data_IF_477949178335
#
_entry.id   IF_477949178335
#
_cell.length_a   1.000
_cell.length_b   1.000
_cell.length_c   1.000
_cell.angle_alpha   90.00
_cell.angle_beta   90.00
_cell.angle_gamma   90.00
#
_symmetry.space_group_name_H-M   'P 1'
#
loop_
_entity.id
_entity.type
_entity.pdbx_description
1 polymer ?
#
# COMPACT_ATOMS: atom_id res chain seq x y z
N UNK A 1 12.28 14.98 -32.78
CA UNK A 1 12.05 15.90 -31.55
C UNK A 1 12.10 14.83 -30.15
N UNK A 2 12.82 14.41 -29.62
CA UNK A 2 13.18 13.25 -28.45
C UNK A 2 13.02 13.49 -26.99
N UNK A 3 11.61 13.99 -26.85
CA UNK A 3 11.48 14.79 -25.03
C UNK A 3 11.55 13.43 -24.65
N UNK A 4 12.98 13.45 -23.90
CA UNK A 4 13.37 12.76 -22.45
C UNK A 4 12.75 13.83 -21.37
N UNK A 5 11.31 12.16 -20.47
CA UNK A 5 11.16 12.66 -19.54
C UNK A 5 12.01 12.34 -18.45
N UNK A 6 12.82 13.54 -17.81
CA UNK A 6 13.34 13.50 -17.04
C UNK A 6 12.62 13.14 -15.48
N UNK A 7 12.83 11.99 -14.82
CA UNK A 7 12.43 11.36 -13.92
C UNK A 7 12.83 12.70 -12.79
N UNK A 8 11.61 12.59 -11.65
CA UNK A 8 12.26 13.67 -10.51
C UNK A 8 12.82 12.53 -9.52
N UNK A 9 13.93 12.17 -9.28
CA UNK A 9 14.73 11.49 -8.47
C UNK A 9 15.99 11.77 -7.89
N UNK A 10 16.33 12.52 -8.83
CA UNK A 10 18.49 12.94 -8.86
C UNK A 10 18.41 14.64 -8.30
N UNK A 11 18.16 15.18 -7.06
CA UNK A 11 18.55 16.45 -6.77
C UNK A 11 18.51 15.45 -5.10
N UNK A 12 19.65 15.51 -4.36
CA UNK A 12 20.12 14.87 -3.02
C UNK A 12 20.28 16.42 -2.76
N UNK A 13 19.46 16.64 -1.72
CA UNK A 13 19.59 17.86 -0.53
C UNK A 13 19.15 17.31 0.67
N UNK A 14 19.95 17.30 1.68
CA UNK A 14 19.83 16.79 3.50
C UNK A 14 18.52 16.52 4.03
N UNK A 15 18.92 16.14 5.14
CA UNK A 15 20.06 15.65 6.24
C UNK A 15 20.40 13.85 5.60
N UNK A 16 20.60 12.91 6.71
CA UNK A 16 20.16 11.45 6.59
C UNK A 16 18.77 11.40 6.71
N UNK A 17 17.88 11.24 5.64
CA UNK A 17 16.67 10.52 5.44
C UNK A 17 16.53 9.58 6.10
N UNK A 18 15.92 9.38 7.24
CA UNK A 18 15.74 8.74 8.00
C UNK A 18 14.85 7.46 7.36
N UNK A 19 14.95 6.00 7.27
CA UNK A 19 14.08 5.22 6.44
C UNK A 19 12.85 5.58 7.29
N UNK A 20 11.75 4.90 6.39
CA UNK A 20 10.23 4.88 7.23
C UNK A 20 10.43 4.24 8.27
N UNK A 21 11.03 3.11 8.29
CA UNK A 21 11.08 1.94 9.40
C UNK A 21 12.09 2.74 10.33
N UNK A 22 13.09 3.25 10.58
CA UNK A 22 13.89 3.69 11.24
C UNK A 22 12.98 5.09 11.82
N UNK A 23 11.74 5.69 10.85
CA UNK A 23 10.80 6.55 11.51
C UNK A 23 10.16 6.12 12.57
N UNK A 24 8.93 4.33 12.41
CA UNK A 24 8.83 4.39 13.18
C UNK A 24 9.08 3.68 14.13
N UNK A 25 10.89 2.96 14.22
CA UNK A 25 10.95 2.57 15.49
C UNK A 25 11.45 3.74 16.49
N UNK A 26 11.89 5.14 16.56
CA UNK A 26 11.74 6.20 16.69
C UNK A 26 10.95 6.66 17.54
N UNK A 27 9.09 6.56 16.54
CA UNK A 27 8.21 7.46 17.18
C UNK A 27 7.82 6.35 18.46
N UNK A 28 8.37 4.87 17.78
CA UNK A 28 7.71 3.90 18.92
C UNK A 28 8.45 4.34 20.18
N UNK A 29 9.88 4.76 20.53
CA UNK A 29 10.83 4.71 21.17
C UNK A 29 10.01 6.02 22.11
N UNK A 30 9.75 7.09 21.23
CA UNK A 30 9.24 8.47 21.85
C UNK A 30 7.86 8.39 22.37
N UNK A 31 7.17 7.10 21.87
CA UNK A 31 5.83 7.19 22.87
C UNK A 31 6.14 6.31 24.39
N UNK A 32 6.90 5.69 24.19
CA UNK A 32 7.11 4.83 25.49
C UNK A 32 7.89 6.20 26.33
N UNK A 33 8.81 6.74 26.18
CA UNK A 33 9.05 7.81 26.34
C UNK A 33 8.04 8.80 27.48
N UNK A 34 7.66 8.97 26.54
CA UNK A 34 6.42 10.20 26.79
C UNK A 34 5.14 9.48 27.32
N UNK A 35 5.07 8.53 27.49
CA UNK A 35 4.46 7.21 28.38
C UNK A 35 4.70 7.26 29.99
N UNK A 36 6.07 6.94 29.88
CA UNK A 36 6.69 6.93 31.14
C UNK A 36 6.60 8.41 31.74
N UNK A 37 6.93 9.26 30.85
CA UNK A 37 6.76 10.58 31.53
C UNK A 37 5.27 11.09 31.93
N UNK A 38 4.70 10.89 31.43
CA UNK A 38 3.03 11.26 31.40
C UNK A 38 2.66 10.66 33.16
N UNK A 39 2.96 9.14 33.40
CA UNK A 39 2.54 8.39 34.42
C UNK A 39 3.40 9.22 35.76
N UNK A 40 4.82 9.78 35.40
CA UNK A 40 5.56 10.37 36.83
C UNK A 40 4.37 11.86 36.77
N UNK A 41 4.47 12.63 35.64
CA UNK A 41 3.57 13.77 36.29
C UNK A 41 2.23 14.00 36.56
N UNK A 42 1.59 13.04 36.76
CA UNK A 42 0.41 11.89 37.23
C UNK A 42 0.92 11.92 38.39
N UNK A 43 2.25 10.99 38.80
CA UNK A 43 2.35 11.12 40.61
C UNK A 43 2.67 12.68 40.86
N UNK A 44 3.13 13.06 40.33
CA UNK A 44 3.41 14.77 40.96
C UNK A 44 2.40 15.55 41.46
N UNK A 45 1.18 15.50 39.81
CA UNK A 45 -0.01 16.24 40.05
C UNK A 45 -0.44 15.34 41.58
N UNK A 46 -0.59 14.24 42.14
CA UNK A 46 -1.28 13.48 42.85
C UNK A 46 -0.26 13.82 44.02
N UNK A 47 0.95 13.91 44.30
CA UNK A 47 1.53 14.79 45.37
C UNK A 47 1.20 16.05 45.72
N UNK A 48 1.01 16.98 44.56
CA UNK A 48 0.79 18.29 44.77
C UNK A 48 -0.80 18.65 45.26
N UNK A 49 -1.54 17.68 44.57
CA UNK A 49 -2.94 17.83 45.12
C UNK A 49 -3.06 17.51 46.38
N UNK A 50 -2.19 16.50 47.24
CA UNK A 50 -2.06 16.03 48.23
C UNK A 50 -1.87 17.46 49.62
N UNK A 51 -0.70 17.43 48.94
CA UNK A 51 -0.08 18.83 49.51
C UNK A 51 -1.14 19.86 49.76
N UNK A 52 -1.92 20.66 48.68
CA UNK A 52 -2.53 21.57 48.65
C UNK A 52 -3.59 20.92 49.62
N UNK A 53 -4.60 19.87 49.88
CA UNK A 53 -5.02 19.58 50.72
C UNK A 53 -4.58 19.07 51.86
N UNK A 54 -3.69 19.41 52.14
CA UNK A 54 -3.19 19.41 53.41
C UNK A 54 -2.49 21.17 54.36
N UNK A 55 -2.22 21.65 53.70
CA UNK A 55 -2.03 23.07 53.74
C UNK A 55 -2.84 23.85 54.67
N UNK A 56 -2.78 24.52 55.32
CA UNK A 56 -3.92 26.04 55.75
C UNK A 56 -3.90 27.11 55.58
N UNK A 57 -4.25 28.32 56.06
CA UNK A 57 -4.04 29.10 55.02
C UNK A 57 -3.08 30.09 55.45
N UNK A 58 -1.89 29.91 55.26
CA UNK A 58 -0.22 30.62 55.16
C UNK A 58 0.50 30.37 54.14
N UNK A 59 1.31 31.57 53.66
CA UNK A 59 2.30 31.47 52.74
C UNK A 59 2.87 30.12 52.00
N UNK A 60 2.49 29.64 50.38
CA UNK A 60 3.14 28.51 50.41
C UNK A 60 2.23 27.82 49.21
N UNK A 61 0.98 28.57 49.40
CA UNK A 61 -0.22 27.69 48.69
C UNK A 61 -0.11 28.61 47.06
N UNK A 62 0.22 29.98 46.75
CA UNK A 62 0.35 30.49 45.65
C UNK A 62 1.56 29.71 44.45
N UNK A 63 2.27 29.72 45.22
CA UNK A 63 3.98 28.27 44.50
C UNK A 63 2.93 27.45 44.31
N UNK A 64 2.28 26.17 45.30
CA UNK A 64 1.99 25.16 45.42
C UNK A 64 0.85 25.09 44.23
N UNK A 65 -0.33 26.02 43.84
CA UNK A 65 -0.93 26.26 42.76
C UNK A 65 -0.21 26.95 41.27
N UNK A 66 0.79 27.50 41.23
CA UNK A 66 1.59 27.57 39.99
C UNK A 66 2.34 26.19 39.74
N UNK A 67 3.15 25.12 40.71
CA UNK A 67 3.51 24.04 40.35
C UNK A 67 2.79 23.48 39.75
N UNK A 68 1.38 22.81 40.52
CA UNK A 68 0.14 22.39 39.93
C UNK A 68 -0.27 22.75 38.62
N UNK A 69 -0.72 23.88 38.27
CA UNK A 69 -0.81 24.65 36.64
C UNK A 69 0.05 24.04 35.63
N UNK A 70 1.92 24.48 36.49
CA UNK A 70 2.57 23.68 35.36
C UNK A 70 2.65 22.43 35.13
N UNK A 71 2.40 21.51 35.84
CA UNK A 71 2.19 20.50 35.65
C UNK A 71 1.19 20.13 35.12
N UNK A 72 -0.07 20.29 35.47
CA UNK A 72 -0.89 20.20 34.39
C UNK A 72 -0.86 20.68 32.85
N UNK A 73 0.06 21.42 32.54
CA UNK A 73 0.15 22.22 31.00
C UNK A 73 1.11 21.32 30.39
N UNK A 74 2.17 20.56 31.00
CA UNK A 74 2.96 19.19 30.89
C UNK A 74 2.14 18.23 30.56
N UNK A 75 1.09 17.93 31.24
CA UNK A 75 0.64 16.39 30.92
C UNK A 75 0.10 17.22 29.68
N UNK A 76 -0.88 18.19 29.32
CA UNK A 76 -1.58 18.12 28.13
C UNK A 76 -0.79 18.72 26.52
N UNK A 77 0.42 19.20 27.01
CA UNK A 77 1.41 19.08 25.88
C UNK A 77 1.96 17.78 25.65
N UNK A 78 2.03 16.26 26.62
CA UNK A 78 2.72 15.18 26.96
C UNK A 78 1.46 14.26 26.41
N UNK A 79 0.00 14.58 26.60
CA UNK A 79 -0.83 14.13 26.12
C UNK A 79 -0.85 14.25 23.91
N UNK A 80 -1.11 15.40 24.12
CA UNK A 80 -0.98 15.90 22.64
C UNK A 80 0.02 14.92 21.65
N UNK A 81 1.38 15.25 22.01
CA UNK A 81 2.48 14.66 21.77
C UNK A 81 2.48 13.25 21.32
N UNK A 82 1.72 12.33 22.44
CA UNK A 82 0.94 10.80 22.20
C UNK A 82 -0.13 10.59 20.94
N UNK A 83 -0.49 11.72 20.99
CA UNK A 83 -1.81 11.64 19.57
C UNK A 83 -1.14 11.75 19.00
N UNK A 84 -0.24 12.70 18.53
CA UNK A 84 0.52 12.95 17.20
C UNK A 84 1.56 11.95 16.74
N UNK A 85 2.37 11.20 17.54
CA UNK A 85 3.05 10.36 17.48
C UNK A 85 2.14 8.56 16.97
N UNK A 86 0.69 8.52 17.53
CA UNK A 86 -0.05 7.63 17.59
C UNK A 86 -0.63 7.81 16.12
N UNK A 87 -0.73 9.09 15.27
CA UNK A 87 -1.37 8.99 14.04
C UNK A 87 -0.35 9.01 12.60
N UNK A 88 1.02 9.19 13.54
CA UNK A 88 2.31 8.97 12.24
C UNK A 88 2.43 7.54 12.45
N UNK A 89 2.43 6.55 13.92
CA UNK A 89 2.19 5.51 13.05
C UNK A 89 1.09 4.46 12.83
N UNK A 90 0.37 4.74 12.98
CA UNK A 90 -1.36 4.65 12.14
C UNK A 90 -0.91 5.05 10.34
N UNK A 91 -0.48 5.71 10.58
CA UNK A 91 -0.13 6.11 8.73
C UNK A 91 0.86 6.18 8.00
N UNK A 92 1.79 5.33 8.80
CA UNK A 92 2.94 4.47 7.93
C UNK A 92 2.59 2.98 7.66
N UNK A 93 1.77 2.55 9.01
CA UNK A 93 1.13 1.22 8.56
C UNK A 93 0.15 1.26 7.27
N UNK A 94 -1.00 2.34 6.99
CA UNK A 94 -1.58 2.79 5.90
C UNK A 94 -0.74 2.91 4.71
N UNK A 95 0.41 3.69 4.80
CA UNK A 95 1.35 3.31 3.76
C UNK A 95 1.69 2.44 3.24
N UNK A 96 2.14 1.78 4.08
CA UNK A 96 2.85 0.12 3.89
C UNK A 96 1.64 -0.55 3.34
N UNK A 97 0.41 -0.98 3.96
CA UNK A 97 -0.61 -1.20 2.79
C UNK A 97 -0.60 -1.12 1.94
N UNK A 98 -1.00 0.11 1.79
CA UNK A 98 -0.92 0.86 0.32
C UNK A 98 -0.28 0.03 -0.91
N UNK A 99 1.53 0.24 -0.77
CA UNK A 99 2.21 0.33 -1.08
C UNK A 99 2.24 -1.37 -1.76
N UNK A 100 2.08 -2.73 -0.47
CA UNK A 100 2.11 -4.02 -0.75
C UNK A 100 0.41 -4.14 -1.31
N UNK A 101 -0.42 -3.26 -1.63
CA UNK A 101 -1.87 -3.60 -2.72
C UNK A 101 -1.46 -2.81 -4.03
N UNK A 102 -0.61 -2.09 -4.07
CA UNK A 102 0.00 -1.43 -5.14
C UNK A 102 1.04 -2.45 -5.99
N UNK A 103 1.82 -3.20 -5.31
CA UNK A 103 2.55 -4.28 -5.66
C UNK A 103 2.12 -5.72 -6.13
N UNK A 104 0.75 -5.69 -5.55
CA UNK A 104 0.03 -7.15 -5.61
C UNK A 104 -0.58 -6.61 -7.23
N UNK A 105 -1.71 -5.35 -7.05
CA UNK A 105 -1.95 -4.89 -8.16
C UNK A 105 -1.44 -5.02 -9.60
N UNK A 106 0.08 -4.61 -9.31
CA UNK A 106 1.16 -4.65 -10.60
C UNK A 106 1.58 -6.13 -11.04
N UNK A 107 1.64 -6.96 -10.04
CA UNK A 107 1.57 -8.54 -10.49
C UNK A 107 0.53 -8.79 -10.93
N UNK A 108 -0.31 -8.74 -10.95
CA UNK A 108 -1.53 -8.85 -11.36
C UNK A 108 -2.24 -8.34 -12.83
N UNK A 109 -1.82 -7.04 -13.09
CA UNK A 109 -1.41 -6.65 -14.19
C UNK A 109 -0.72 -7.14 -15.36
N UNK A 110 0.64 -7.35 -14.52
CA UNK A 110 1.66 -8.49 -15.57
C UNK A 110 0.86 -9.86 -15.89
N UNK A 111 -0.01 -10.39 -14.98
CA UNK A 111 0.17 -11.59 -15.58
C UNK A 111 -1.34 -11.43 -16.34
N UNK A 112 -1.97 -10.70 -16.51
CA UNK A 112 -3.48 -10.68 -17.07
C UNK A 112 -2.59 -10.06 -18.56
N UNK A 113 -1.85 -9.37 -18.54
CA UNK A 113 -1.15 -8.81 -19.65
C UNK A 113 -0.54 -10.08 -20.67
N UNK A 114 -0.03 -10.66 -19.88
CA UNK A 114 0.87 -12.07 -20.28
C UNK A 114 -0.22 -13.61 -20.88
N UNK A 115 -1.24 -13.86 -19.91
CA UNK A 115 -2.34 -14.24 -20.19
C UNK A 115 -3.15 -13.56 -21.62
N UNK A 116 -3.34 -12.44 -21.75
CA UNK A 116 -4.02 -11.95 -23.33
C UNK A 116 -3.04 -11.99 -24.23
N UNK A 117 -1.82 -12.17 -24.21
CA UNK A 117 -0.78 -12.41 -25.28
C UNK A 117 -1.24 -13.79 -25.91
N UNK A 118 -0.69 -14.60 -24.32
CA UNK A 118 -1.17 -15.95 -24.74
C UNK A 118 -2.42 -16.62 -25.37
N UNK A 119 -3.55 -16.03 -24.68
CA UNK A 119 -5.13 -15.86 -25.45
C UNK A 119 -4.95 -15.79 -27.13
N UNK A 120 -4.24 -14.72 -27.43
CA UNK A 120 -4.55 -14.29 -28.50
C UNK A 120 -3.04 -15.00 -29.71
N UNK A 121 -2.37 -16.21 -28.70
CA UNK A 121 -1.49 -16.67 -30.05
C UNK A 121 -2.51 -17.87 -29.59
N UNK A 122 -3.21 -18.27 -28.93
CA UNK A 122 -3.68 -19.56 -29.21
C UNK A 122 -5.28 -18.93 -30.13
N UNK A 123 -5.75 -18.21 -29.75
CA UNK A 123 -6.62 -17.88 -30.81
C UNK A 123 -6.36 -17.46 -32.40
N UNK A 124 -5.04 -17.55 -32.66
CA UNK A 124 -4.17 -17.47 -34.28
C UNK A 124 -4.22 -18.58 -34.45
N UNK A 125 -3.93 -20.01 -33.51
CA UNK A 125 -3.30 -21.34 -34.28
C UNK A 125 -4.55 -21.40 -34.40
N UNK A 126 -5.92 -21.57 -33.50
CA UNK A 126 -7.06 -22.48 -33.74
C UNK A 126 -7.94 -21.85 -35.04
N UNK A 127 -7.40 -20.61 -35.22
CA UNK A 127 -7.89 -19.72 -36.25
C UNK A 127 -6.77 -21.01 -38.07
N UNK A 128 -5.86 -20.58 -37.19
CA UNK A 128 -5.03 -21.28 -39.00
C UNK A 128 -5.18 -22.84 -38.81
N UNK A 129 -5.70 -23.75 -38.04
CA UNK A 129 -6.23 -25.06 -37.85
C UNK A 129 -7.47 -25.51 -38.83
N UNK A 130 -8.44 -24.10 -38.32
CA UNK A 130 -9.63 -24.32 -38.57
C UNK A 130 -9.45 -23.53 -40.13
N UNK A 131 -9.00 -22.81 -40.89
CA UNK A 131 -8.49 -23.07 -42.12
C UNK A 131 -8.27 -24.18 -43.43
N UNK A 132 -7.07 -24.41 -42.66
CA UNK A 132 -6.55 -25.43 -43.09
C UNK A 132 -7.57 -26.86 -43.29
N UNK A 133 -8.46 -26.79 -42.09
CA UNK A 133 -9.21 -28.03 -42.19
C UNK A 133 -10.55 -27.58 -42.80
N UNK A 134 -10.94 -26.17 -43.02
CA UNK A 134 -11.84 -25.89 -44.40
C UNK A 134 -11.66 -25.99 -45.86
N UNK A 135 -9.86 -25.61 -45.72
CA UNK A 135 -9.09 -26.02 -47.61
C UNK A 135 -9.34 -27.44 -47.58
N UNK A 136 -9.38 -28.63 -46.77
CA UNK A 136 -9.25 -29.91 -47.22
C UNK A 136 -10.47 -30.01 -47.21
N UNK A 137 -11.94 -29.72 -46.79
CA UNK A 137 -13.07 -30.05 -46.91
C UNK A 137 -13.32 -29.57 -48.19
N UNK A 138 -13.15 -28.55 -48.80
CA UNK A 138 -13.53 -27.52 -50.02
C UNK A 138 -12.61 -28.44 -51.05
N UNK A 139 -11.51 -29.63 -51.18
CA UNK A 139 -10.72 -30.30 -51.74
C UNK A 139 -11.22 -31.56 -51.68
N UNK A 140 -11.88 -32.31 -50.69
CA UNK A 140 -12.48 -33.46 -50.47
C UNK A 140 -14.12 -33.37 -51.24
N UNK A 141 -14.41 -32.00 -51.46
CA UNK A 141 -15.34 -32.18 -51.75
C UNK A 141 -15.70 -31.77 -53.36
N UNK A 142 -15.01 -31.24 -54.22
CA UNK A 142 -14.45 -31.46 -55.34
C UNK A 142 -14.01 -32.01 -55.94
N UNK A 143 -12.70 -33.40 -55.56
CA UNK A 143 -12.43 -34.63 -55.67
C UNK A 143 -13.95 -35.87 -55.47
N UNK A 144 -14.68 -35.52 -54.45
CA UNK A 144 -16.20 -36.52 -54.73
C UNK A 144 -17.14 -35.99 -55.79
N UNK A 145 -17.04 -35.21 -56.03
CA UNK A 145 -18.00 -33.71 -57.27
C UNK A 145 -17.15 -34.67 -58.41
N UNK A 146 -15.88 -35.09 -58.41
CA UNK A 146 -14.99 -35.36 -59.61
C UNK A 146 -15.88 -37.10 -59.74
N UNK A 147 -15.22 -37.72 -58.74
CA UNK A 147 -15.77 -38.78 -58.90
C UNK A 147 -16.98 -39.52 -59.13
N UNK A 148 -17.87 -38.56 -58.73
CA UNK A 148 -19.46 -38.74 -58.93
C UNK A 148 -19.67 -38.57 -60.16
N UNK A 149 -19.16 -37.83 -61.12
CA UNK A 149 -18.92 -36.99 -62.30
C UNK A 149 -18.52 -38.78 -63.21
N UNK A 150 -17.23 -38.65 -63.18
CA UNK A 150 -16.52 -40.20 -63.57
C UNK A 150 -17.52 -41.57 -63.38
N UNK A 151 -18.17 -41.32 -61.98
CA UNK A 151 -19.14 -42.53 -61.89
C UNK A 151 -20.49 -42.69 -63.03
N UNK A 152 -20.89 -41.22 -63.36
CA UNK A 152 -21.90 -41.31 -64.25
C UNK A 152 -21.81 -41.50 -65.81
N UNK A 153 -20.23 -41.22 -65.92
CA UNK A 153 -19.95 -41.37 -67.18
C UNK A 153 -20.02 -43.21 -67.55
N UNK A 154 -19.51 -43.65 -66.53
CA UNK A 154 -19.35 -44.92 -66.86
C UNK A 154 -20.84 -45.89 -66.68
N UNK A 155 -21.70 -45.20 -66.39
CA UNK A 155 -23.26 -45.99 -66.71
C UNK A 155 -23.84 -45.75 -68.25
N UNK A 156 -23.18 -44.88 -69.02
CA UNK A 156 -23.50 -44.87 -70.44
C UNK A 156 -22.64 -45.45 -71.27
N UNK A 157 -21.94 -46.00 -70.81
CA UNK A 157 -20.68 -47.41 -71.86
C UNK A 157 -21.08 -48.42 -71.28
#
# INVERSE_FOLDING_TARGET
>A
MSVQVAAPGSAGLGPERLSPEELVRQTRQVVQGLEALRAEHHGLSGHLAEALAGQGPATGLEMLEEKQQVVSHSLEAIELGLGEAQVLLALSAHVGALEAEKQRLRSQARRLAQENVWLREELEETQRRLRASEESVAQLEEEKRHLEFLGQLRQYD
#
